data_IF_438244181452
#
_entry.id   IF_438244181452
#
_cell.length_a   1.000
_cell.length_b   1.000
_cell.length_c   1.000
_cell.angle_alpha   90.00
_cell.angle_beta   90.00
_cell.angle_gamma   90.00
#
_symmetry.space_group_name_H-M   'P 1'
#
loop_
_entity.id
_entity.type
_entity.pdbx_description
1 polymer ?
#
# COMPACT_ATOMS: atom_id res chain seq x y z
N UNK A 1 30.48 -17.29 6.34
CA UNK A 1 29.67 -16.68 6.48
C UNK A 1 28.39 -17.61 7.26
N UNK A 2 28.40 -17.63 8.51
CA UNK A 2 27.43 -18.45 8.92
C UNK A 2 25.92 -17.80 9.75
N UNK A 3 25.74 -16.75 9.10
CA UNK A 3 24.22 -16.13 9.23
C UNK A 3 23.19 -16.59 8.35
N UNK A 4 23.43 -17.72 8.30
CA UNK A 4 22.24 -18.66 7.57
C UNK A 4 22.21 -20.17 7.80
N UNK A 5 22.55 -20.59 8.93
CA UNK A 5 22.65 -21.43 9.89
C UNK A 5 21.89 -21.85 10.86
N UNK A 6 20.36 -20.78 11.36
CA UNK A 6 19.42 -20.57 11.83
C UNK A 6 18.30 -21.28 11.29
N UNK A 7 18.02 -22.47 12.17
CA UNK A 7 16.84 -23.35 11.28
C UNK A 7 15.71 -22.72 12.64
N UNK A 8 14.47 -22.10 12.11
CA UNK A 8 13.80 -21.73 12.71
C UNK A 8 12.99 -22.68 13.80
N UNK A 9 12.95 -22.69 14.82
CA UNK A 9 12.84 -23.63 16.51
C UNK A 9 10.97 -23.33 16.12
N UNK A 10 10.52 -22.56 15.80
CA UNK A 10 9.14 -22.74 15.67
C UNK A 10 8.30 -23.50 14.51
N UNK A 11 7.09 -23.71 14.62
CA UNK A 11 6.10 -24.94 14.09
C UNK A 11 5.81 -23.57 12.81
N UNK A 12 6.03 -24.44 11.39
CA UNK A 12 5.08 -23.66 10.09
C UNK A 12 3.83 -23.74 10.24
N UNK A 13 3.12 -22.39 10.34
CA UNK A 13 1.64 -22.26 10.31
C UNK A 13 1.43 -21.96 8.27
N UNK A 14 0.81 -22.72 7.57
CA UNK A 14 0.86 -22.49 6.76
C UNK A 14 -0.32 -21.59 6.00
N UNK A 15 -1.08 -20.84 7.02
CA UNK A 15 -2.41 -19.75 6.68
C UNK A 15 -1.63 -18.75 7.23
N UNK A 16 -0.88 -18.62 8.07
CA UNK A 16 0.22 -17.52 8.45
C UNK A 16 1.22 -17.28 7.05
N UNK A 17 1.99 -18.69 6.92
CA UNK A 17 2.69 -18.66 5.56
C UNK A 17 1.97 -17.82 4.22
N UNK A 18 0.77 -18.19 4.14
CA UNK A 18 0.44 -18.15 2.83
C UNK A 18 -0.38 -16.45 2.96
N UNK A 19 -0.38 -16.00 3.93
CA UNK A 19 -1.05 -14.46 3.99
C UNK A 19 0.47 -13.62 3.91
N UNK A 20 0.99 -13.82 4.69
CA UNK A 20 2.50 -13.34 4.27
C UNK A 20 2.38 -13.45 2.90
N UNK A 21 2.76 -14.17 1.80
CA UNK A 21 2.97 -14.39 0.81
C UNK A 21 2.06 -13.91 -0.76
N UNK A 22 0.87 -13.23 0.11
CA UNK A 22 -0.55 -13.36 -0.71
C UNK A 22 -0.91 -11.63 0.09
N UNK A 23 -0.57 -11.32 0.94
CA UNK A 23 -1.23 -10.03 1.23
C UNK A 23 -0.89 -8.64 0.38
N UNK A 24 -2.02 -8.17 0.04
CA UNK A 24 -2.03 -7.09 -1.05
C UNK A 24 -0.93 -6.01 -0.62
N UNK A 25 0.06 -5.40 -1.32
CA UNK A 25 1.15 -4.52 -0.81
C UNK A 25 0.53 -3.18 -1.84
N UNK A 26 0.05 -2.05 -0.67
CA UNK A 26 -0.76 -0.49 -0.87
C UNK A 26 0.75 0.12 -1.73
N UNK A 27 0.15 0.95 -2.86
CA UNK A 27 1.24 2.10 -3.27
C UNK A 27 1.28 2.65 -2.58
N UNK A 28 2.71 3.24 -2.50
CA UNK A 28 2.51 4.58 -1.55
C UNK A 28 1.82 5.58 -2.01
N UNK A 29 1.72 6.09 -2.82
CA UNK A 29 -0.16 7.09 -2.65
C UNK A 29 -1.48 6.81 -1.96
N UNK A 30 -1.57 5.39 -2.38
CA UNK A 30 -2.38 4.72 -1.41
C UNK A 30 -2.31 4.94 0.41
N UNK A 31 -0.92 4.62 0.45
CA UNK A 31 -0.71 4.75 2.22
C UNK A 31 -0.52 6.31 2.58
N UNK A 32 -0.46 6.98 1.61
CA UNK A 32 -0.25 8.67 1.98
C UNK A 32 -1.72 9.07 2.08
N UNK A 33 -2.49 8.64 1.54
CA UNK A 33 -4.15 8.91 1.24
C UNK A 33 -4.72 8.51 2.81
N UNK A 34 -4.70 6.91 2.92
CA UNK A 34 -4.68 7.13 4.44
C UNK A 34 -4.41 7.33 5.56
N UNK A 35 -2.98 8.04 5.82
CA UNK A 35 -2.68 8.56 6.40
C UNK A 35 -3.61 10.44 6.53
N UNK A 36 -3.66 10.57 5.49
CA UNK A 36 -4.50 11.85 5.87
C UNK A 36 -5.56 11.59 6.22
N UNK A 37 -6.48 10.30 5.63
CA UNK A 37 -7.70 10.56 6.54
C UNK A 37 -7.72 9.91 7.87
N UNK A 38 -6.73 9.23 8.37
CA UNK A 38 -6.53 9.44 9.75
C UNK A 38 -6.14 10.63 10.53
N UNK A 39 -5.17 11.23 9.75
CA UNK A 39 -4.70 12.25 10.31
C UNK A 39 -4.45 13.27 9.57
N UNK A 40 -5.65 14.56 9.80
CA UNK A 40 -5.80 15.60 8.80
C UNK A 40 -4.56 16.70 8.54
N UNK A 41 -4.55 16.84 7.50
CA UNK A 41 -2.94 17.73 7.04
C UNK A 41 -3.12 19.27 7.55
N UNK A 42 -2.43 19.26 8.19
CA UNK A 42 -1.95 20.52 9.19
C UNK A 42 -1.84 21.90 8.66
N UNK A 43 -0.77 21.77 7.64
CA UNK A 43 -0.20 22.74 7.25
C UNK A 43 -0.43 22.86 5.50
N UNK A 44 0.24 24.07 4.89
CA UNK A 44 -0.28 24.25 3.38
C UNK A 44 0.30 23.44 2.63
N UNK A 45 1.17 23.34 2.75
CA UNK A 45 2.06 21.78 1.83
C UNK A 45 1.43 20.63 1.77
N UNK A 46 0.84 19.93 3.56
CA UNK A 46 0.27 18.93 2.73
C UNK A 46 -0.95 18.98 2.55
N UNK A 47 -1.67 19.91 2.70
CA UNK A 47 -2.96 20.29 2.12
C UNK A 47 -3.04 19.87 0.60
N UNK A 48 -1.93 20.57 -0.32
CA UNK A 48 -1.71 20.79 -1.39
C UNK A 48 -1.09 19.28 -1.90
N UNK A 49 -0.80 18.91 -1.22
CA UNK A 49 -0.04 17.20 -1.70
C UNK A 49 -1.38 16.27 -1.75
N UNK A 50 -2.25 16.22 -0.35
CA UNK A 50 -3.11 15.24 -0.34
C UNK A 50 -4.30 15.92 -1.71
N UNK A 51 -4.89 17.10 -2.09
CA UNK A 51 -5.36 17.74 -3.36
C UNK A 51 -4.51 16.74 -4.34
N UNK A 52 -3.50 17.10 -4.73
CA UNK A 52 -2.75 16.38 -5.78
C UNK A 52 -2.52 14.66 -5.53
N UNK A 53 -2.51 13.95 -4.73
CA UNK A 53 -2.96 12.09 -4.31
C UNK A 53 -4.42 11.84 -4.92
N UNK A 54 -5.28 12.84 -4.42
CA UNK A 54 -6.57 12.36 -4.39
C UNK A 54 -6.99 12.87 -6.26
N UNK A 55 -5.94 13.59 -6.77
CA UNK A 55 -6.69 14.11 -8.49
C UNK A 55 -5.99 12.99 -8.99
N UNK A 56 -4.64 12.39 -8.75
CA UNK A 56 -3.68 11.51 -9.27
C UNK A 56 -4.76 9.94 -9.10
N UNK A 57 -4.65 9.59 -7.86
CA UNK A 57 -5.56 8.46 -7.65
C UNK A 57 -7.08 8.56 -8.95
N UNK A 58 -7.80 9.83 -8.90
CA UNK A 58 -9.04 9.81 -9.39
C UNK A 58 -8.52 9.27 -11.29
N UNK A 59 -7.36 9.98 -11.90
CA UNK A 59 -6.97 9.72 -12.91
C UNK A 59 -6.60 8.28 -13.70
N UNK A 60 -5.89 7.81 -12.43
CA UNK A 60 -5.69 5.98 -12.48
C UNK A 60 -6.83 5.17 -12.65
N UNK A 61 -7.76 5.69 -11.57
CA UNK A 61 -9.10 5.04 -11.52
C UNK A 61 -10.19 5.06 -12.85
N UNK A 62 -10.14 6.29 -13.40
CA UNK A 62 -10.62 6.33 -14.41
C UNK A 62 -9.96 5.69 -15.70
N UNK A 63 -8.64 5.81 -15.75
CA UNK A 63 -8.04 5.09 -17.17
C UNK A 63 -8.06 3.38 -16.78
N UNK A 64 -8.19 2.87 -15.53
CA UNK A 64 -8.17 1.63 -15.02
C UNK A 64 -9.53 1.26 -16.22
N UNK A 65 -10.49 1.94 -15.99
CA UNK A 65 -11.84 1.19 -16.01
C UNK A 65 -12.08 1.64 -18.43
N UNK A 66 -11.01 2.41 -18.64
CA UNK A 66 -11.39 2.76 -20.13
C UNK A 66 -10.59 1.67 -20.76
N UNK A 67 -9.67 1.02 -19.76
CA UNK A 67 -8.83 -0.58 -20.33
C UNK A 67 -9.79 -1.61 -20.38
N UNK A 68 -10.60 -1.75 -19.89
CA UNK A 68 -11.44 -2.69 -19.21
C UNK A 68 -12.91 -2.96 -19.78
N UNK A 69 -12.82 -1.79 -20.46
CA UNK A 69 -13.94 -1.19 -21.38
C UNK A 69 -14.56 -1.89 -23.13
N UNK A 70 -13.02 -2.43 -23.11
CA UNK A 70 -13.08 -2.91 -24.88
C UNK A 70 -12.72 -4.43 -25.18
#
# INVERSE_FOLDING_TARGET
>A
MTWKQIECPFETDRNILHYLHTAPIFSEDGLYLASYESESPENQVEKDRWKALRSNILVKTKELKEHHGS
#
